data_IF_295213157161
#
_entry.id   IF_295213157161
#
_cell.length_a   1.000
_cell.length_b   1.000
_cell.length_c   1.000
_cell.angle_alpha   90.00
_cell.angle_beta   90.00
_cell.angle_gamma   90.00
#
_symmetry.space_group_name_H-M   'P 1'
#
loop_
_entity.id
_entity.type
_entity.pdbx_description
1 polymer ?
#
# COMPACT_ATOMS: atom_id res chain seq x y z
N UNK A 1 -19.10 13.09 30.92
CA UNK A 1 -18.18 12.49 29.84
C UNK A 1 -19.16 13.02 28.41
N UNK A 2 -18.98 14.11 28.33
CA UNK A 2 -19.75 14.81 26.95
C UNK A 2 -19.22 13.99 25.85
N UNK A 3 -20.76 13.45 25.31
CA UNK A 3 -20.36 12.55 23.98
C UNK A 3 -20.41 13.54 22.71
N UNK A 4 -19.06 13.97 22.50
CA UNK A 4 -18.64 14.98 21.35
C UNK A 4 -18.56 14.02 20.14
N UNK A 5 -20.09 14.64 19.52
CA UNK A 5 -20.32 13.74 18.51
C UNK A 5 -19.63 14.30 17.41
N UNK A 6 -19.07 13.01 16.50
CA UNK A 6 -17.75 13.11 15.99
C UNK A 6 -18.85 13.94 14.75
N UNK A 7 -18.20 15.02 14.49
CA UNK A 7 -18.81 15.40 12.79
C UNK A 7 -18.26 15.08 11.94
N UNK A 8 -18.45 14.30 11.16
CA UNK A 8 -17.36 14.19 9.45
C UNK A 8 -16.81 15.56 8.89
N UNK A 9 -15.68 15.75 8.37
CA UNK A 9 -15.18 16.29 7.54
C UNK A 9 -16.06 16.21 6.16
N UNK A 10 -16.70 16.98 5.64
CA UNK A 10 -17.73 16.91 4.74
C UNK A 10 -17.19 16.96 3.01
N UNK A 11 -15.78 17.61 3.74
CA UNK A 11 -14.44 17.96 2.38
C UNK A 11 -13.66 16.72 1.81
N UNK A 12 -13.70 16.23 3.20
CA UNK A 12 -12.67 14.98 2.96
C UNK A 12 -13.92 13.47 2.53
N UNK A 13 -14.88 13.82 3.08
CA UNK A 13 -15.64 12.78 2.76
C UNK A 13 -16.28 12.89 1.11
N UNK A 14 -16.07 14.27 1.22
CA UNK A 14 -16.81 13.98 -0.47
C UNK A 14 -15.61 13.59 -1.59
N UNK A 15 -14.21 14.65 -1.29
CA UNK A 15 -13.40 13.79 -2.12
C UNK A 15 -13.07 12.17 -2.12
N UNK A 16 -13.44 11.58 -0.98
CA UNK A 16 -13.26 9.99 -0.71
C UNK A 16 -14.69 9.59 -1.66
N UNK A 17 -16.05 9.72 -1.38
CA UNK A 17 -16.55 9.50 -2.49
C UNK A 17 -16.39 9.57 -3.91
N UNK A 18 -16.31 10.72 -4.00
CA UNK A 18 -15.85 10.87 -5.51
C UNK A 18 -14.66 10.07 -5.99
N UNK A 19 -13.57 9.88 -5.65
CA UNK A 19 -12.40 8.40 -5.87
C UNK A 19 -13.23 7.62 -5.99
N UNK A 20 -13.79 6.79 -5.15
CA UNK A 20 -14.21 5.86 -5.12
C UNK A 20 -15.72 5.30 -6.06
N UNK A 21 -16.37 6.69 -6.77
CA UNK A 21 -17.03 6.58 -7.40
C UNK A 21 -16.83 6.70 -8.64
N UNK A 22 -15.29 7.39 -8.95
CA UNK A 22 -14.83 7.21 -10.62
C UNK A 22 -14.10 5.90 -10.64
N UNK A 23 -13.50 5.12 -9.01
CA UNK A 23 -12.86 4.41 -9.33
C UNK A 23 -13.76 2.99 -9.74
N UNK A 24 -14.92 3.34 -9.33
CA UNK A 24 -15.47 2.06 -10.08
C UNK A 24 -16.24 1.66 -11.36
N UNK A 25 -16.55 3.10 -11.94
CA UNK A 25 -16.75 3.60 -12.94
C UNK A 25 -15.71 3.31 -14.17
N UNK A 26 -14.49 3.56 -13.75
CA UNK A 26 -13.26 3.19 -14.58
C UNK A 26 -12.90 1.52 -14.79
N UNK A 27 -13.42 0.94 -13.62
CA UNK A 27 -13.58 -0.80 -13.29
C UNK A 27 -14.30 -1.25 -13.99
N UNK A 28 -15.30 -1.08 -14.09
CA UNK A 28 -16.66 -1.50 -14.67
C UNK A 28 -16.37 -1.06 -16.28
N UNK A 29 -15.60 -0.44 -16.46
CA UNK A 29 -15.41 0.33 -18.45
C UNK A 29 -14.12 -0.58 -18.53
N UNK A 30 -12.94 -0.71 -17.68
CA UNK A 30 -11.87 -1.34 -17.87
C UNK A 30 -12.00 -2.79 -18.07
N UNK A 31 -12.57 -3.45 -16.85
CA UNK A 31 -12.63 -4.66 -16.58
C UNK A 31 -13.58 -5.44 -17.76
N UNK A 32 -14.55 -5.25 -18.41
CA UNK A 32 -15.70 -5.52 -18.95
C UNK A 32 -15.01 -6.78 -20.07
N UNK A 33 -13.69 -5.83 -20.97
CA UNK A 33 -13.65 -6.99 -22.14
C UNK A 33 -12.92 -8.14 -21.87
N UNK A 34 -11.66 -8.09 -20.41
CA UNK A 34 -11.04 -8.83 -19.81
C UNK A 34 -11.94 -10.09 -18.52
N UNK A 35 -13.10 -9.41 -18.40
CA UNK A 35 -13.59 -10.38 -17.92
C UNK A 35 -14.11 -11.11 -18.56
N UNK A 36 -14.93 -10.85 -19.96
CA UNK A 36 -15.54 -11.57 -21.42
C UNK A 36 -14.53 -12.89 -21.42
N UNK A 37 -13.10 -12.06 -21.77
CA UNK A 37 -12.69 -13.40 -21.96
C UNK A 37 -12.35 -14.59 -21.29
N UNK A 38 -11.87 -14.54 -19.97
CA UNK A 38 -11.21 -15.06 -19.03
C UNK A 38 -12.63 -16.04 -18.00
N UNK A 39 -13.93 -15.50 -18.10
CA UNK A 39 -14.83 -16.00 -17.33
C UNK A 39 -16.28 -16.01 -17.84
N UNK A 40 -16.59 -15.85 -19.33
CA UNK A 40 -17.19 -15.38 -19.91
C UNK A 40 -18.82 -14.86 -19.34
N UNK A 41 -18.23 -13.95 -18.44
CA UNK A 41 -19.48 -12.85 -18.27
C UNK A 41 -18.33 -11.50 -18.09
N UNK A 42 -19.35 -10.66 -18.63
CA UNK A 42 -18.92 -8.74 -18.28
C UNK A 42 -18.76 -8.56 -17.06
N UNK A 43 -19.45 -8.75 -15.88
CA UNK A 43 -19.19 -8.14 -14.61
C UNK A 43 -18.58 -9.10 -13.32
N UNK A 44 -17.68 -10.17 -14.16
CA UNK A 44 -17.23 -10.89 -12.66
C UNK A 44 -16.16 -10.31 -11.92
N UNK A 45 -14.85 -9.24 -12.49
CA UNK A 45 -14.34 -8.36 -11.77
C UNK A 45 -14.75 -7.69 -11.13
N UNK A 46 -15.93 -6.80 -11.86
CA UNK A 46 -16.74 -5.61 -11.45
C UNK A 46 -17.43 -5.97 -9.97
N UNK A 47 -18.60 -7.37 -9.85
CA UNK A 47 -18.67 -7.98 -8.67
C UNK A 47 -17.99 -8.14 -7.59
N UNK A 48 -16.55 -9.10 -7.59
CA UNK A 48 -16.07 -9.19 -6.71
C UNK A 48 -15.49 -8.35 -6.39
N UNK A 49 -14.91 -6.72 -7.04
CA UNK A 49 -14.64 -5.97 -6.08
C UNK A 49 -15.51 -5.02 -5.38
N UNK A 50 -16.93 -5.62 -5.95
CA UNK A 50 -17.97 -5.15 -4.91
C UNK A 50 -17.85 -5.53 -3.80
N UNK A 51 -18.20 -7.13 -3.51
CA UNK A 51 -18.51 -8.00 -2.33
C UNK A 51 -17.55 -8.23 -1.90
N UNK A 52 -15.81 -7.73 -2.57
CA UNK A 52 -14.83 -8.39 -1.70
C UNK A 52 -14.17 -6.97 -1.46
N UNK A 53 -14.34 -6.62 -1.87
CA UNK A 53 -13.24 -4.71 -2.01
C UNK A 53 -13.88 -4.25 -0.98
N UNK A 54 -15.14 -3.05 -1.87
CA UNK A 54 -15.92 -2.60 -1.68
C UNK A 54 -16.46 -2.30 -0.53
N UNK A 55 -17.36 -3.13 -0.06
CA UNK A 55 -18.73 -3.48 0.69
C UNK A 55 -17.61 -4.07 2.29
N UNK A 56 -16.90 -4.88 2.14
CA UNK A 56 -15.76 -4.72 3.62
C UNK A 56 -15.21 -3.60 3.71
N UNK A 57 -14.39 -2.74 2.79
CA UNK A 57 -13.84 -1.58 3.59
C UNK A 57 -14.42 -0.64 3.19
N UNK A 58 -16.15 -0.60 3.08
CA UNK A 58 -16.93 0.61 3.44
C UNK A 58 -17.27 -0.12 5.65
N UNK A 59 -17.38 -1.53 5.58
CA UNK A 59 -17.88 -1.79 6.55
C UNK A 59 -16.63 -1.39 7.83
N UNK A 60 -15.50 -1.70 7.34
CA UNK A 60 -13.69 -1.17 8.25
C UNK A 60 -14.30 0.35 8.41
N UNK A 61 -14.46 1.20 7.12
CA UNK A 61 -14.66 2.75 7.17
C UNK A 61 -15.43 2.91 8.25
N UNK A 62 -17.08 2.65 8.40
CA UNK A 62 -18.04 2.94 9.29
C UNK A 62 -17.41 2.73 10.72
N UNK A 63 -16.89 1.40 10.85
CA UNK A 63 -16.53 1.07 11.98
C UNK A 63 -15.12 1.84 12.66
N UNK A 64 -14.07 2.15 11.66
CA UNK A 64 -13.21 3.12 12.30
C UNK A 64 -13.79 4.50 12.70
N UNK A 65 -14.82 4.87 11.93
CA UNK A 65 -15.25 6.21 12.17
C UNK A 65 -15.87 6.56 13.69
N UNK A 66 -16.55 5.18 13.91
CA UNK A 66 -17.68 5.35 14.82
C UNK A 66 -16.55 4.54 16.49
N UNK A 67 -15.51 3.97 16.20
CA UNK A 67 -14.74 3.84 17.31
C UNK A 67 -13.66 5.00 18.09
N UNK A 68 -13.70 5.09 18.81
CA UNK A 68 -12.95 6.66 19.50
C UNK A 68 -11.58 6.42 19.68
N UNK A 69 -10.85 7.37 19.43
CA UNK A 69 -9.33 7.45 19.06
C UNK A 69 -8.65 6.72 20.36
N UNK A 70 -9.31 6.64 21.71
CA UNK A 70 -8.78 6.49 22.59
C UNK A 70 -8.36 4.99 22.81
N UNK A 71 -9.43 3.82 21.91
CA UNK A 71 -9.83 2.57 21.89
C UNK A 71 -8.36 2.34 20.69
N UNK A 72 -8.60 3.36 19.17
CA UNK A 72 -7.81 2.62 18.68
C UNK A 72 -5.92 2.78 19.31
N UNK A 73 -6.03 3.92 20.12
CA UNK A 73 -4.61 4.32 20.92
C UNK A 73 -4.59 3.02 21.71
N UNK A 74 -5.03 2.50 22.36
CA UNK A 74 -5.03 2.01 23.72
C UNK A 74 -4.58 -0.06 22.70
N UNK A 75 -5.69 -0.04 21.27
CA UNK A 75 -5.28 -1.09 20.76
C UNK A 75 -4.51 -1.22 19.73
N UNK A 76 -3.69 -0.48 19.64
CA UNK A 76 -2.85 -0.19 18.64
C UNK A 76 -1.27 -1.46 18.01
N UNK A 77 -0.46 -1.21 19.44
CA UNK A 77 0.17 -2.25 19.30
C UNK A 77 -0.06 -3.53 19.30
N UNK A 78 -1.12 -4.23 19.94
CA UNK A 78 -2.10 -5.54 19.61
C UNK A 78 -1.94 -5.57 18.42
N UNK A 79 -2.66 -4.53 17.52
CA UNK A 79 -3.18 -4.55 16.42
C UNK A 79 -1.89 -4.40 15.57
N UNK A 80 -0.76 -4.50 15.62
CA UNK A 80 0.74 -4.46 14.65
C UNK A 80 0.83 -5.67 14.69
N UNK A 81 1.07 -5.76 16.08
CA UNK A 81 1.40 -7.45 16.54
C UNK A 81 1.08 -8.47 15.60
N UNK A 82 -0.45 -8.39 15.88
CA UNK A 82 -1.30 -9.10 14.59
C UNK A 82 -1.12 -9.33 13.71
N UNK A 83 -1.36 -8.07 12.72
CA UNK A 83 -1.03 -7.99 11.54
C UNK A 83 0.36 -8.34 10.96
N UNK A 84 1.45 -8.03 11.83
CA UNK A 84 3.10 -8.43 11.77
C UNK A 84 2.94 -10.21 11.93
N UNK A 85 2.10 -10.70 12.71
CA UNK A 85 1.87 -12.39 12.06
C UNK A 85 1.09 -12.61 11.54
N UNK A 86 0.35 -12.42 10.56
CA UNK A 86 -0.55 -12.18 9.49
C UNK A 86 1.01 -12.16 8.39
N UNK A 87 1.29 -11.13 8.56
CA UNK A 87 2.29 -10.96 7.83
C UNK A 87 3.34 -12.55 7.56
N UNK A 88 3.53 -12.71 8.85
CA UNK A 88 4.55 -13.85 9.08
C UNK A 88 4.64 -15.00 8.11
N UNK A 89 2.79 -15.46 8.56
CA UNK A 89 1.93 -16.71 8.10
C UNK A 89 1.78 -16.82 6.88
N UNK A 90 2.31 -15.96 5.86
CA UNK A 90 2.38 -15.86 4.40
C UNK A 90 3.90 -17.06 3.89
N UNK A 91 5.05 -17.27 4.92
CA UNK A 91 5.89 -18.26 5.01
C UNK A 91 5.46 -19.52 5.11
N UNK A 92 4.61 -19.83 5.93
CA UNK A 92 3.91 -21.33 6.04
C UNK A 92 3.44 -21.87 4.66
N UNK A 93 3.90 -23.08 3.95
CA UNK A 93 3.69 -23.49 2.88
C UNK A 93 2.17 -24.15 3.14
N UNK A 94 1.51 -23.65 2.13
CA UNK A 94 -0.01 -23.98 2.27
C UNK A 94 -0.93 -22.73 2.24
N UNK A 95 -0.40 -21.72 3.58
CA UNK A 95 -1.32 -20.36 3.49
C UNK A 95 -0.69 -19.56 2.28
N UNK A 96 0.78 -19.33 1.87
CA UNK A 96 0.90 -18.16 0.86
C UNK A 96 0.75 -18.50 -0.51
N UNK A 97 0.53 -17.95 -1.23
CA UNK A 97 0.01 -17.35 -2.41
C UNK A 97 1.57 -16.57 -3.23
N UNK A 98 2.23 -17.09 -4.73
CA UNK A 98 3.22 -16.72 -5.03
C UNK A 98 2.13 -15.51 -5.88
N UNK A 99 2.16 -14.76 -6.25
CA UNK A 99 1.67 -13.45 -7.32
C UNK A 99 3.12 -12.75 -8.03
N UNK A 100 3.82 -13.68 -9.56
CA UNK A 100 5.10 -13.71 -9.65
C UNK A 100 5.98 -14.20 -9.21
N UNK A 101 7.18 -13.71 -8.90
CA UNK A 101 8.53 -14.33 -7.97
C UNK A 101 8.39 -13.67 -6.33
N UNK A 102 7.10 -13.13 -6.42
CA UNK A 102 7.10 -12.60 -5.00
C UNK A 102 5.70 -13.86 -3.77
N UNK A 103 5.91 -14.09 -2.93
CA UNK A 103 4.94 -14.48 -1.85
C UNK A 103 4.44 -13.50 -1.00
N UNK A 104 3.72 -12.82 -1.32
CA UNK A 104 2.70 -11.91 -0.58
C UNK A 104 1.14 -11.85 -0.41
N UNK A 105 0.42 -12.76 -0.74
CA UNK A 105 -0.95 -13.03 -0.40
C UNK A 105 -0.88 -14.39 0.32
N UNK A 106 -1.84 -14.44 1.04
CA UNK A 106 -2.44 -15.48 2.21
C UNK A 106 -3.63 -15.72 1.47
N UNK A 107 -3.51 -17.21 1.74
CA UNK A 107 -4.76 -17.77 1.27
C UNK A 107 -5.63 -18.44 2.45
N UNK A 108 -6.93 -18.11 2.37
CA UNK A 108 -8.05 -18.76 3.24
C UNK A 108 -8.97 -19.32 2.54
N UNK A 109 -8.67 -20.49 1.92
CA UNK A 109 -9.97 -21.03 0.97
C UNK A 109 -9.87 -20.29 -0.10
N UNK A 110 -11.31 -20.04 -0.45
CA UNK A 110 -11.38 -19.30 -1.55
C UNK A 110 -11.36 -17.77 -1.58
N UNK A 111 -10.53 -17.13 -0.39
CA UNK A 111 -10.33 -15.85 -0.26
C UNK A 111 -8.60 -15.58 0.03
N UNK A 112 -8.23 -14.63 -1.10
CA UNK A 112 -7.33 -14.35 -1.11
C UNK A 112 -7.23 -12.71 -0.26
N UNK A 113 -6.04 -12.14 0.47
CA UNK A 113 -5.64 -10.59 1.28
C UNK A 113 -3.86 -10.80 0.67
N UNK A 114 -3.62 -9.39 0.78
CA UNK A 114 -2.04 -9.12 0.63
C UNK A 114 -2.22 -8.38 2.35
N UNK A 115 -1.43 -9.47 3.39
CA UNK A 115 -1.38 -8.44 4.72
C UNK A 115 -0.45 -7.59 4.85
N UNK A 116 0.72 -6.99 4.31
CA UNK A 116 0.96 -5.79 4.30
C UNK A 116 0.46 -4.68 3.34
N UNK A 117 -0.73 -4.85 3.37
CA UNK A 117 -2.28 -3.77 2.90
C UNK A 117 -2.80 -3.20 4.02
N UNK A 118 -2.75 -4.24 5.06
CA UNK A 118 -2.89 -4.22 6.90
C UNK A 118 -1.90 -3.78 7.49
N UNK A 119 -0.83 -3.99 7.36
CA UNK A 119 0.12 -3.39 8.20
C UNK A 119 0.80 -1.72 8.01
N UNK A 120 -0.10 -1.44 6.92
CA UNK A 120 0.25 0.24 6.77
C UNK A 120 -0.40 0.83 7.80
N UNK A 121 -1.76 0.74 7.89
CA UNK A 121 -2.29 1.75 8.54
C UNK A 121 -2.41 1.13 10.03
N UNK A 122 -2.09 -0.19 10.51
CA UNK A 122 -1.35 -0.73 11.77
C UNK A 122 -0.43 0.23 12.25
N UNK A 123 0.86 0.29 11.36
CA UNK A 123 2.23 0.82 11.36
C UNK A 123 1.71 1.89 12.01
N UNK A 124 0.59 2.86 10.96
CA UNK A 124 0.61 4.25 11.26
C UNK A 124 -0.09 4.82 12.58
N UNK A 125 -1.16 4.12 12.99
CA UNK A 125 -1.81 4.02 14.40
C UNK A 125 -1.03 3.76 15.40
N UNK A 126 -0.39 2.99 15.15
CA UNK A 126 0.95 2.48 16.23
C UNK A 126 1.95 3.60 16.39
N UNK A 127 2.79 3.91 15.50
CA UNK A 127 3.34 5.04 15.81
C UNK A 127 2.90 6.31 15.93
N UNK A 128 2.08 6.34 15.40
CA UNK A 128 1.08 8.05 16.18
C UNK A 128 0.99 8.14 17.74
N UNK A 129 0.57 7.20 18.06
CA UNK A 129 0.27 6.57 19.56
C UNK A 129 1.73 6.51 20.27
N UNK A 130 2.52 5.39 19.42
CA UNK A 130 3.65 5.72 20.66
C UNK A 130 4.42 7.04 20.23
N UNK A 131 4.44 8.12 19.12
CA UNK A 131 5.44 9.14 19.54
C UNK A 131 4.40 10.31 20.23
N UNK A 132 3.25 10.52 19.76
CA UNK A 132 2.26 11.57 20.97
C UNK A 132 2.95 10.89 22.47
N UNK A 133 2.59 9.82 22.87
CA UNK A 133 3.72 9.43 24.56
C UNK A 133 4.74 10.01 24.97
N UNK A 134 5.25 9.78 23.98
CA UNK A 134 6.92 9.90 23.84
C UNK A 134 7.10 11.48 23.84
N UNK A 135 6.56 12.46 22.77
CA UNK A 135 6.49 13.60 23.09
C UNK A 135 6.30 14.43 24.43
N UNK A 136 4.57 14.08 24.72
CA UNK A 136 4.28 14.28 26.00
C UNK A 136 5.26 13.84 27.44
N UNK A 137 5.83 12.96 27.44
CA UNK A 137 6.95 12.72 28.19
C UNK A 137 8.34 13.48 28.35
N UNK A 138 8.72 13.91 27.20
CA UNK A 138 9.52 15.07 26.66
C UNK A 138 10.40 14.13 26.42
N UNK A 139 10.35 12.89 26.08
CA UNK A 139 11.54 11.61 26.02
C UNK A 139 11.91 11.63 25.07
N UNK A 140 12.17 12.59 23.92
CA UNK A 140 12.55 12.45 22.40
C UNK A 140 13.67 11.66 21.88
N UNK A 141 14.97 12.09 22.22
CA UNK A 141 16.03 11.64 22.60
C UNK A 141 16.15 10.15 22.64
N UNK A 142 15.15 9.85 23.28
CA UNK A 142 15.19 7.84 23.23
C UNK A 142 14.25 7.62 22.47
N UNK A 143 14.16 8.10 21.33
CA UNK A 143 13.11 7.71 20.10
C UNK A 143 13.56 6.83 18.78
N UNK A 144 14.74 7.05 19.05
CA UNK A 144 15.70 6.79 17.84
C UNK A 144 16.06 5.30 17.31
N UNK A 145 16.76 4.58 18.71
CA UNK A 145 16.80 3.06 18.59
C UNK A 145 15.10 2.64 18.63
N UNK A 146 14.54 2.80 19.48
CA UNK A 146 13.34 1.75 18.97
C UNK A 146 12.44 2.14 17.80
N UNK A 147 12.43 3.22 17.19
CA UNK A 147 11.93 3.69 15.72
C UNK A 147 12.56 2.24 15.07
N UNK A 148 14.38 2.48 15.07
CA UNK A 148 15.13 1.50 14.13
C UNK A 148 14.35 0.71 14.16
N UNK A 149 14.42 0.06 15.32
CA UNK A 149 14.20 -1.26 15.33
C UNK A 149 12.57 -2.05 15.22
N UNK A 150 11.57 -1.14 15.57
CA UNK A 150 10.34 -1.39 14.73
C UNK A 150 10.01 -1.64 13.11
N UNK A 151 10.76 0.02 12.49
CA UNK A 151 11.29 -0.28 11.37
C UNK A 151 11.89 -1.61 10.76
N UNK A 152 12.97 -1.84 11.33
CA UNK A 152 13.99 -2.71 10.69
C UNK A 152 13.22 -4.14 11.13
N UNK A 153 12.47 -4.28 12.14
CA UNK A 153 11.56 -5.76 12.29
C UNK A 153 10.59 -6.24 10.95
N UNK A 154 9.73 -4.78 10.70
CA UNK A 154 8.74 -4.79 9.69
C UNK A 154 9.79 -4.73 8.16
N UNK A 155 10.97 -4.26 8.14
CA UNK A 155 11.14 -4.36 7.14
C UNK A 155 12.05 -5.86 6.46
N UNK A 156 12.45 -6.33 7.77
CA UNK A 156 13.00 -8.06 7.25
C UNK A 156 11.97 -8.72 6.73
N UNK A 157 10.34 -8.78 7.58
CA UNK A 157 9.53 -9.26 6.86
C UNK A 157 9.47 -8.96 5.19
N UNK A 158 9.27 -7.73 4.78
CA UNK A 158 9.05 -7.20 3.61
C UNK A 158 10.22 -7.36 2.38
N UNK A 159 11.34 -7.22 3.20
CA UNK A 159 12.00 -7.68 2.34
C UNK A 159 12.19 -9.36 1.69
N UNK A 160 12.22 -10.30 2.64
CA UNK A 160 12.05 -11.20 2.94
C UNK A 160 10.82 -12.10 1.65
N UNK A 161 9.27 -10.86 1.56
CA UNK A 161 8.61 -11.08 0.67
C UNK A 161 8.90 -10.51 -0.74
N UNK A 162 9.92 -10.30 -1.00
CA UNK A 162 10.30 -9.35 -1.75
C UNK A 162 9.41 -7.52 -2.51
N UNK A 163 8.77 -7.52 -1.16
CA UNK A 163 7.68 -6.16 -1.06
C UNK A 163 8.50 -5.03 -0.62
N UNK A 164 9.77 -4.72 -1.66
CA UNK A 164 10.43 -3.36 -1.08
C UNK A 164 9.79 -1.88 -1.52
N UNK A 165 8.59 -2.41 -2.26
CA UNK A 165 7.46 -1.07 -2.85
C UNK A 165 6.85 -0.60 -1.25
N UNK A 166 6.27 -1.94 -0.74
CA UNK A 166 5.63 -1.34 0.60
C UNK A 166 6.37 -1.09 1.74
N UNK A 167 7.28 -1.59 1.65
CA UNK A 167 9.18 -0.94 2.50
C UNK A 167 8.88 0.09 2.40
N UNK A 168 9.40 1.20 0.66
CA UNK A 168 9.50 2.15 0.70
C UNK A 168 8.46 3.30 1.15
N UNK A 169 7.17 2.77 1.20
CA UNK A 169 5.92 3.47 1.61
C UNK A 169 5.98 3.56 3.04
N UNK A 170 5.98 2.38 3.94
CA UNK A 170 5.93 2.56 5.49
C UNK A 170 6.96 3.07 6.04
N UNK A 171 8.39 3.00 5.27
CA UNK A 171 9.77 3.93 5.68
C UNK A 171 9.90 5.76 5.75
N UNK A 172 8.75 5.91 4.42
CA UNK A 172 8.97 7.41 3.91
C UNK A 172 7.71 7.83 4.84
N UNK A 173 6.45 6.92 5.28
CA UNK A 173 5.23 7.81 5.80
C UNK A 173 6.09 7.80 7.81
N UNK A 174 6.70 6.33 8.12
CA UNK A 174 7.10 6.57 9.19
C UNK A 174 8.13 7.60 9.44
N UNK A 175 9.26 7.79 8.44
CA UNK A 175 10.32 9.18 8.53
C UNK A 175 9.74 10.30 9.00
N UNK A 176 8.58 10.88 8.26
CA UNK A 176 7.03 11.99 8.10
C UNK A 176 6.88 12.30 9.16
N UNK A 177 6.07 11.34 9.85
CA UNK A 177 5.53 11.44 10.82
C UNK A 177 6.57 11.51 11.85
N UNK A 178 8.43 10.37 11.90
CA UNK A 178 8.96 11.04 12.93
C UNK A 178 9.36 12.69 13.18
N UNK A 179 9.98 12.73 11.24
CA UNK A 179 10.15 14.36 11.84
C UNK A 179 9.10 14.83 12.18
N UNK A 180 7.95 15.10 11.77
CA UNK A 180 6.65 16.47 12.27
C UNK A 180 6.23 16.01 13.95
N UNK A 181 7.04 14.53 14.70
CA UNK A 181 6.52 14.90 15.93
C UNK A 181 7.81 15.31 16.38
N UNK A 182 8.58 16.63 15.85
CA UNK A 182 9.28 17.14 17.16
C UNK A 182 10.55 16.64 17.43
N UNK A 183 11.41 15.51 16.68
CA UNK A 183 12.45 14.67 17.47
C UNK A 183 13.57 15.52 17.09
N UNK A 184 14.67 15.44 17.09
CA UNK A 184 16.15 15.88 16.92
C UNK A 184 16.27 16.05 15.51
N UNK A 185 16.25 17.02 14.76
CA UNK A 185 16.89 16.88 13.29
C UNK A 185 17.76 16.03 12.69
N UNK A 186 18.96 15.75 13.56
CA UNK A 186 19.95 14.48 13.28
C UNK A 186 19.72 13.25 13.32
N UNK A 187 18.28 13.20 14.11
CA UNK A 187 17.67 11.82 14.05
C UNK A 187 17.56 11.21 12.72
N UNK A 188 16.77 12.46 11.91
CA UNK A 188 15.57 12.30 10.56
C UNK A 188 17.38 12.30 9.56
N UNK A 189 18.14 13.01 9.63
CA UNK A 189 19.14 13.01 8.68
C UNK A 189 20.02 11.48 9.05
N UNK A 190 19.97 11.07 10.19
CA UNK A 190 20.58 9.95 10.44
C UNK A 190 19.81 8.70 9.52
N UNK A 191 18.41 8.51 10.08
CA UNK A 191 17.48 7.96 8.93
C UNK A 191 17.85 8.16 7.65
N UNK A 192 17.40 9.32 7.34
CA UNK A 192 17.81 9.67 5.61
C UNK A 192 18.76 8.72 5.58
N UNK A 193 19.99 8.92 5.77
CA UNK A 193 20.98 8.46 5.35
C UNK A 193 21.08 6.90 5.56
N UNK A 194 21.24 6.45 6.81
CA UNK A 194 20.51 5.17 7.16
C UNK A 194 19.58 4.37 5.94
N UNK A 195 18.49 4.86 5.68
CA UNK A 195 18.05 4.61 4.41
C UNK A 195 18.35 4.51 3.13
N UNK A 196 19.02 5.36 2.90
CA UNK A 196 19.41 5.08 1.33
C UNK A 196 20.91 4.37 1.41
N UNK A 197 21.24 4.04 2.14
CA UNK A 197 22.35 3.43 2.10
C UNK A 197 21.77 1.58 2.25
N UNK A 198 20.72 2.02 3.21
CA UNK A 198 20.07 0.75 2.89
C UNK A 198 19.56 0.20 1.12
N UNK A 199 18.81 1.14 1.29
CA UNK A 199 18.56 1.14 -0.35
C UNK A 199 19.33 0.85 -1.34
N UNK A 200 20.96 1.37 -1.18
CA UNK A 200 21.80 1.04 -2.03
C UNK A 200 22.31 -0.68 -1.87
N UNK A 201 22.79 -1.22 -0.58
CA UNK A 201 22.85 -2.32 -0.03
C UNK A 201 21.75 -3.16 -0.88
N UNK A 202 20.56 -3.01 -0.73
CA UNK A 202 19.27 -3.78 -1.00
C UNK A 202 19.73 -3.64 -2.66
N UNK A 203 19.85 -2.77 -3.26
CA UNK A 203 20.17 -2.55 -5.00
C UNK A 203 21.51 -4.07 -5.25
N UNK A 204 22.09 -3.83 -4.32
CA UNK A 204 23.65 -4.18 -4.36
C UNK A 204 23.36 -6.44 -4.59
N UNK A 205 22.44 -6.24 -3.45
CA UNK A 205 22.18 -7.80 -3.14
C UNK A 205 21.15 -8.45 -4.69
N UNK A 206 20.55 -7.55 -4.94
CA UNK A 206 19.56 -7.78 -6.18
C UNK A 206 19.48 -6.99 -7.08
N UNK A 207 20.46 -7.29 -8.34
CA UNK A 207 20.38 -6.55 -9.52
C UNK A 207 19.73 -6.27 -10.50
N UNK A 208 18.65 -6.97 -10.34
CA UNK A 208 17.56 -7.16 -11.04
C UNK A 208 16.24 -5.78 -10.77
N UNK A 209 16.71 -5.17 -9.59
CA UNK A 209 16.49 -3.78 -9.26
C UNK A 209 16.58 -2.73 -9.88
N UNK A 210 17.90 -2.96 -10.21
CA UNK A 210 18.78 -1.93 -11.40
C UNK A 210 18.29 -1.75 -12.84
N UNK A 211 17.97 -3.24 -12.99
CA UNK A 211 17.19 -3.63 -14.58
C UNK A 211 15.93 -2.57 -14.72
N UNK A 212 15.30 -2.77 -13.57
CA UNK A 212 13.59 -2.18 -13.52
C UNK A 212 14.03 -0.42 -13.55
N UNK A 213 14.88 0.03 -12.76
CA UNK A 213 15.18 1.41 -12.79
C UNK A 213 15.49 1.73 -14.00
N UNK A 214 16.54 1.19 -14.39
CA UNK A 214 17.23 1.62 -15.94
C UNK A 214 15.92 1.58 -16.87
N UNK A 215 15.17 0.64 -17.17
CA UNK A 215 13.98 0.28 -17.85
C UNK A 215 13.07 1.22 -17.65
N UNK A 216 13.04 2.29 -16.17
CA UNK A 216 11.92 2.91 -16.04
C UNK A 216 12.36 4.17 -16.94
N UNK A 217 13.43 4.71 -17.18
CA UNK A 217 13.88 5.61 -17.33
C UNK A 217 14.41 5.36 -18.96
N UNK A 218 14.67 4.54 -19.24
CA UNK A 218 15.20 4.32 -20.43
C UNK A 218 13.89 2.48 -21.21
N UNK A 219 12.49 3.09 -21.28
CA UNK A 219 11.48 1.41 -21.54
C UNK A 219 12.00 0.42 -23.03
N UNK A 220 12.97 1.53 -23.56
CA UNK A 220 13.54 0.56 -24.91
C UNK A 220 15.09 0.06 -24.67
N UNK A 221 15.23 -0.48 -23.45
CA UNK A 221 16.25 -1.31 -22.79
C UNK A 221 15.75 -2.62 -22.93
N UNK A 222 14.00 -2.68 -22.96
CA UNK A 222 13.07 -4.14 -22.85
C UNK A 222 12.62 -4.30 -23.40
N UNK A 223 12.35 -3.75 -24.72
CA UNK A 223 10.75 -3.28 -24.88
C UNK A 223 9.47 -4.92 -25.23
N UNK A 224 10.39 -5.61 -24.98
CA UNK A 224 9.25 -6.74 -25.13
C UNK A 224 8.75 -7.61 -23.37
N UNK A 225 9.50 -6.83 -22.74
CA UNK A 225 9.80 -7.82 -21.25
C UNK A 225 9.00 -6.72 -20.36
N UNK A 226 9.97 -6.20 -19.07
CA UNK A 226 9.29 -5.37 -18.34
C UNK A 226 9.20 -3.51 -18.89
N UNK A 227 10.00 -3.34 -20.07
CA UNK A 227 9.27 -1.91 -20.86
C UNK A 227 8.58 -2.05 -21.44
N UNK A 228 7.62 -3.29 -22.06
CA UNK A 228 6.28 -3.47 -22.58
C UNK A 228 5.39 -2.53 -21.77
N UNK A 229 5.28 -3.16 -20.56
CA UNK A 229 3.98 -2.28 -19.61
C UNK A 229 4.29 -0.96 -19.59
N UNK A 230 5.33 -0.03 -19.60
CA UNK A 230 5.84 0.85 -19.49
C UNK A 230 5.39 1.78 -20.82
N UNK A 231 5.68 1.33 -21.62
CA UNK A 231 5.87 1.62 -23.42
C UNK A 231 4.55 1.57 -23.25
N UNK A 232 3.41 0.98 -23.63
CA UNK A 232 1.84 0.61 -23.56
C UNK A 232 1.31 1.22 -22.63
N UNK A 233 1.64 2.00 -21.35
CA UNK A 233 1.15 2.88 -20.57
C UNK A 233 1.53 4.55 -20.85
N UNK A 234 2.09 4.54 -21.34
CA UNK A 234 2.41 5.99 -22.21
C UNK A 234 1.99 5.98 -23.81
N UNK A 235 1.21 5.08 -24.06
CA UNK A 235 0.72 5.16 -25.38
C UNK A 235 -0.35 5.56 -25.06
N UNK A 236 -0.94 4.62 -24.07
CA UNK A 236 -2.31 5.18 -23.62
C UNK A 236 -2.59 6.17 -22.90
N UNK A 237 -1.69 6.95 -22.19
CA UNK A 237 -1.64 8.08 -21.95
C UNK A 237 -1.52 8.65 -22.76
N UNK A 238 -0.61 8.69 -23.73
CA UNK A 238 -0.47 10.03 -25.26
C UNK A 238 -1.89 10.00 -25.79
N UNK A 239 -2.16 8.70 -26.28
CA UNK A 239 -3.49 8.09 -27.01
C UNK A 239 -4.73 9.32 -26.35
N UNK A 240 -4.82 9.34 -25.07
CA UNK A 240 -5.96 10.20 -24.41
C UNK A 240 -6.11 11.28 -24.28
N UNK A 241 -4.66 12.03 -24.51
CA UNK A 241 -4.86 13.46 -24.46
C UNK A 241 -5.16 13.57 -23.06
N UNK A 242 -5.63 15.11 -23.09
CA UNK A 242 -6.35 15.87 -22.10
C UNK A 242 -7.30 15.11 -21.31
N UNK A 243 -8.73 14.90 -22.46
CA UNK A 243 -10.01 14.48 -22.01
C UNK A 243 -10.22 13.02 -22.04
N UNK A 244 -9.39 11.95 -22.55
CA UNK A 244 -9.36 10.80 -22.56
C UNK A 244 -9.80 10.90 -24.25
N UNK A 245 -9.91 9.18 -24.58
CA UNK A 245 -10.56 8.60 -25.76
C UNK A 245 -11.84 8.21 -25.64
N UNK A 246 -12.80 8.62 -24.39
CA UNK A 246 -14.20 8.32 -24.02
C UNK A 246 -14.09 7.06 -23.50
N UNK A 247 -14.88 6.90 -22.64
CA UNK A 247 -15.28 5.48 -21.17
C UNK A 247 -15.37 4.51 -22.64
N UNK A 248 -14.64 3.52 -22.43
CA UNK A 248 -15.05 2.25 -23.20
C UNK A 248 -13.96 2.03 -24.64
N UNK A 249 -13.83 2.94 -24.87
CA UNK A 249 -12.60 2.90 -25.95
C UNK A 249 -11.48 2.76 -26.59
N UNK A 250 -10.64 2.81 -25.31
CA UNK A 250 -9.17 2.69 -25.43
C UNK A 250 -8.93 1.19 -25.31
N UNK A 251 -8.04 1.08 -26.87
CA UNK A 251 -7.73 -0.30 -27.16
C UNK A 251 -6.50 -0.71 -26.08
N UNK A 252 -6.04 -0.30 -25.05
CA UNK A 252 -5.40 -0.62 -24.45
C UNK A 252 -5.65 -1.90 -23.30
N UNK A 253 -7.25 -1.95 -23.04
CA UNK A 253 -7.96 -2.31 -22.42
C UNK A 253 -8.02 -3.92 -23.05
N UNK A 254 -7.68 -4.17 -23.81
CA UNK A 254 -7.93 -5.14 -24.77
C UNK A 254 -6.72 -6.44 -24.78
N UNK A 255 -5.91 -6.39 -23.75
CA UNK A 255 -4.83 -7.51 -23.27
C UNK A 255 -3.23 -6.42 -23.65
N UNK A 256 -3.61 -5.31 -24.16
CA UNK A 256 -2.22 -4.79 -24.26
C UNK A 256 -1.37 -4.40 -23.06
N UNK A 257 -2.00 -3.77 -21.89
CA UNK A 257 -1.64 -3.91 -20.67
C UNK A 257 -1.42 -5.22 -20.01
N UNK A 258 -0.24 -5.91 -19.25
CA UNK A 258 -0.35 -6.99 -18.80
C UNK A 258 -1.12 -6.75 -17.19
#
# INVERSE_FOLDING_TARGET
MEKSIKRPDHILLGICVTLVTVGILILASVSASFSLQRFGTTFYFFTHQLLVGFLPGLALAIAAFLIPLSTLKKWSLPLLIGVVVLVGLIFIPGLGIKSGDALRWLSLGSFSFQPSELLKPAFILYLAAWLANRTFAKKKDATLIPFIVILGAIGLFLVAQPAVSTLGIIAITGLAMYFFSGTPLWHTLLLLLGGLGGLFFLIRIAPYRLDRLAVFFDPSLDPLGKGYQIKQALIGIGSGGITGVGLGLSFQKFGSLP
#
